data_IF_989204884299
#
_entry.id   IF_989204884299
#
_cell.length_a   1.000
_cell.length_b   1.000
_cell.length_c   1.000
_cell.angle_alpha   90.00
_cell.angle_beta   90.00
_cell.angle_gamma   90.00
#
_symmetry.space_group_name_H-M   'P 1'
#
loop_
_entity.id
_entity.type
_entity.pdbx_description
1 polymer ?
#
# COMPACT_ATOMS: atom_id res chain seq x y z
N UNK A 1 20.70 20.13 -1.58
CA UNK A 1 19.38 19.87 -1.28
C UNK A 1 18.21 20.70 -2.22
N UNK A 2 17.65 20.17 -2.80
CA UNK A 2 16.51 20.79 -3.39
C UNK A 2 15.58 22.04 -2.02
N UNK A 3 15.55 23.29 -2.60
CA UNK A 3 14.93 24.39 -1.86
C UNK A 3 13.58 24.47 -1.89
N UNK A 4 12.93 24.20 -1.16
CA UNK A 4 11.31 23.78 -1.48
C UNK A 4 10.85 25.42 -0.66
N UNK A 5 10.73 26.68 -1.84
CA UNK A 5 10.15 27.40 -0.75
C UNK A 5 8.93 27.87 -0.55
N UNK A 6 7.84 26.78 -0.37
CA UNK A 6 7.45 26.57 -0.04
C UNK A 6 6.20 25.07 0.33
N UNK A 7 6.36 24.42 1.77
CA UNK A 7 5.78 23.18 1.89
C UNK A 7 4.34 23.44 2.54
N UNK A 8 3.59 22.43 2.18
CA UNK A 8 2.56 22.14 3.49
C UNK A 8 2.39 20.68 3.86
N UNK A 9 1.67 21.02 4.83
CA UNK A 9 1.41 19.15 5.35
C UNK A 9 -0.51 18.87 5.35
N UNK A 10 -0.61 18.25 4.85
CA UNK A 10 -1.95 17.70 4.83
C UNK A 10 -2.11 16.55 6.23
N UNK A 11 -3.09 16.56 6.92
CA UNK A 11 -3.38 15.14 7.73
C UNK A 11 -4.83 14.71 7.40
N UNK A 12 -4.24 13.61 7.03
CA UNK A 12 -5.26 12.45 6.31
C UNK A 12 -5.51 11.16 7.09
N UNK A 13 -6.69 10.60 6.31
CA UNK A 13 -7.22 9.51 7.26
C UNK A 13 -6.02 8.64 7.06
N UNK A 14 -5.66 7.16 7.81
CA UNK A 14 -5.19 6.35 7.69
C UNK A 14 -5.39 5.03 6.46
N UNK A 15 -4.71 5.27 5.61
CA UNK A 15 -5.21 4.04 4.42
C UNK A 15 -3.43 3.18 4.83
N UNK A 16 -3.78 1.93 4.37
CA UNK A 16 -2.10 1.13 4.61
C UNK A 16 -1.57 1.24 3.00
N UNK A 17 -2.45 1.93 1.44
CA UNK A 17 -1.68 1.99 0.39
C UNK A 17 -2.58 3.12 0.03
N UNK A 18 -3.60 3.74 0.54
CA UNK A 18 -3.96 5.21 -0.40
C UNK A 18 -4.26 5.00 -2.10
N UNK A 19 -4.30 3.40 -2.16
CA UNK A 19 -4.54 3.54 -3.49
C UNK A 19 -5.96 2.44 -4.28
N UNK A 20 -7.07 2.46 -3.37
CA UNK A 20 -8.34 1.55 -3.22
C UNK A 20 -8.38 1.08 -2.22
N UNK A 21 -7.86 0.36 -1.04
CA UNK A 21 -7.74 0.21 0.64
C UNK A 21 -8.62 1.09 1.30
N UNK A 22 -9.22 0.39 2.54
CA UNK A 22 -10.31 1.30 3.16
C UNK A 22 -9.60 2.29 3.87
N UNK A 23 -10.14 3.67 4.44
CA UNK A 23 -9.41 4.61 5.09
C UNK A 23 -9.99 4.50 6.41
N UNK A 24 -8.94 4.90 7.82
CA UNK A 24 -9.21 4.89 8.91
C UNK A 24 -8.79 6.26 9.40
N UNK A 25 -9.84 6.63 10.14
CA UNK A 25 -9.21 8.29 11.18
C UNK A 25 -9.96 9.11 11.91
N UNK A 26 -9.05 9.17 12.65
CA UNK A 26 -10.13 9.81 14.14
C UNK A 26 -11.31 11.00 13.95
N UNK A 27 -11.59 11.67 12.70
CA UNK A 27 -12.30 12.25 12.60
C UNK A 27 -13.62 11.86 12.90
N UNK A 28 -14.53 12.55 13.52
CA UNK A 28 -15.84 12.02 13.73
C UNK A 28 -17.05 11.89 12.76
N UNK A 29 -16.29 11.54 11.65
CA UNK A 29 -17.75 11.88 10.53
C UNK A 29 -17.39 9.95 10.03
N UNK A 30 -16.47 9.51 10.24
CA UNK A 30 -16.14 7.63 9.60
C UNK A 30 -17.18 7.10 10.40
N UNK A 31 -18.22 6.94 10.66
CA UNK A 31 -18.79 5.54 11.34
C UNK A 31 -19.07 5.03 10.19
N UNK A 32 -19.48 5.09 9.32
CA UNK A 32 -19.81 4.01 7.95
C UNK A 32 -19.32 4.48 6.69
N UNK A 33 -17.92 5.52 6.62
CA UNK A 33 -17.93 6.17 5.35
C UNK A 33 -16.54 5.96 4.20
N UNK A 34 -16.72 6.19 3.40
CA UNK A 34 -15.58 5.80 2.23
C UNK A 34 -15.16 7.23 2.13
N UNK A 35 -13.57 7.30 2.70
CA UNK A 35 -12.92 8.95 3.64
C UNK A 35 -12.51 9.28 1.54
N UNK A 36 -12.39 10.25 1.80
CA UNK A 36 -11.57 10.53 0.08
C UNK A 36 -10.46 10.63 -0.29
N UNK A 37 -9.72 10.63 0.92
CA UNK A 37 -8.46 10.37 0.99
C UNK A 37 -7.81 9.11 0.34
N UNK A 38 -8.72 8.00 0.13
CA UNK A 38 -8.83 6.58 -0.23
C UNK A 38 -7.96 6.52 -1.11
N UNK A 39 -7.95 7.84 -2.80
CA UNK A 39 -6.94 7.57 -3.83
C UNK A 39 -6.11 8.70 -3.66
N UNK A 40 -5.66 9.17 -2.90
CA UNK A 40 -4.49 10.46 -1.67
C UNK A 40 -3.31 10.06 -3.24
N UNK A 41 -2.44 8.51 -3.44
CA UNK A 41 -1.78 8.18 -3.59
C UNK A 41 -2.07 7.07 -5.11
N UNK A 42 -3.67 7.12 -5.76
CA UNK A 42 -3.61 6.30 -7.20
C UNK A 42 -3.69 7.25 -8.37
N UNK A 43 -2.97 7.20 -9.18
CA UNK A 43 -2.55 8.42 -10.21
C UNK A 43 -4.10 7.97 -11.47
N UNK A 44 -4.23 8.61 -12.10
CA UNK A 44 -5.19 8.61 -13.48
C UNK A 44 -4.03 8.01 -14.19
N UNK A 45 -4.75 7.96 -15.91
CA UNK A 45 -4.18 7.11 -16.65
C UNK A 45 -2.56 7.95 -17.15
N UNK A 46 -2.83 9.36 -16.87
CA UNK A 46 -1.46 10.22 -17.18
C UNK A 46 -0.66 10.79 -16.26
N UNK A 47 -0.59 9.52 -15.15
CA UNK A 47 0.25 9.82 -14.13
C UNK A 47 -0.07 11.01 -13.10
N UNK A 48 -1.40 11.75 -13.12
CA UNK A 48 -1.58 12.91 -12.39
C UNK A 48 -2.36 12.08 -10.73
N UNK A 49 -1.59 12.42 -9.85
CA UNK A 49 -2.18 12.36 -8.70
C UNK A 49 -3.24 13.41 -7.94
N UNK A 50 -4.01 13.11 -7.10
CA UNK A 50 -5.01 13.95 -6.48
C UNK A 50 -5.19 13.80 -5.19
N UNK A 51 -4.97 14.74 -4.13
CA UNK A 51 -4.43 14.80 -3.06
C UNK A 51 -6.09 15.58 -2.58
N UNK A 52 -6.32 14.69 -1.13
CA UNK A 52 -7.96 15.14 -0.67
C UNK A 52 -7.56 15.83 0.76
N UNK A 53 -7.59 17.15 0.91
CA UNK A 53 -7.54 17.96 2.23
C UNK A 53 -8.58 18.13 3.20
N UNK A 54 -9.04 17.63 4.01
CA UNK A 54 -9.91 18.04 4.66
C UNK A 54 -10.56 19.49 5.00
N UNK A 55 -11.26 20.09 5.20
CA UNK A 55 -12.08 21.15 5.30
C UNK A 55 -11.45 21.69 6.56
N UNK A 56 -11.52 22.99 6.69
CA UNK A 56 -11.33 23.66 7.54
C UNK A 56 -12.47 24.58 8.44
N UNK A 57 -13.10 23.73 9.55
CA UNK A 57 -14.47 24.32 10.51
C UNK A 57 -15.62 24.18 9.27
N UNK A 58 -16.70 24.70 9.85
CA UNK A 58 -18.07 24.47 9.26
C UNK A 58 -18.33 25.09 7.92
N UNK A 59 -17.67 26.02 7.70
CA UNK A 59 -17.38 26.85 6.37
C UNK A 59 -17.17 25.73 4.93
N UNK A 60 -16.67 24.72 5.15
CA UNK A 60 -16.52 23.48 4.13
C UNK A 60 -15.47 24.13 3.38
N UNK A 61 -14.38 24.94 3.59
CA UNK A 61 -13.22 25.64 2.90
C UNK A 61 -11.74 24.84 1.79
N UNK A 62 -11.66 24.62 0.93
CA UNK A 62 -10.74 23.84 0.52
C UNK A 62 -9.55 24.92 0.78
N UNK A 63 -8.28 24.32 1.01
CA UNK A 63 -7.07 25.09 1.09
C UNK A 63 -6.75 26.13 0.04
N UNK A 64 -6.56 27.28 0.12
CA UNK A 64 -6.44 28.57 -0.59
C UNK A 64 -5.68 29.50 -0.69
N UNK A 65 -3.93 28.72 -0.64
CA UNK A 65 -2.97 29.26 -0.07
C UNK A 65 -3.35 30.71 -1.26
N UNK A 66 -2.29 31.73 -0.98
CA UNK A 66 -2.12 32.98 -1.95
C UNK A 66 -1.96 32.56 -3.55
N UNK A 67 -0.41 31.80 -3.45
CA UNK A 67 0.32 31.37 -4.84
C UNK A 67 -0.64 29.76 -4.53
N UNK A 68 -1.18 28.89 -5.47
CA UNK A 68 -1.35 27.86 -5.60
C UNK A 68 -0.41 26.87 -6.27
N UNK A 69 0.74 26.97 -6.68
CA UNK A 69 1.28 25.94 -7.31
C UNK A 69 2.70 25.64 -6.83
N UNK A 70 3.72 24.90 -7.51
CA UNK A 70 5.01 24.70 -6.60
C UNK A 70 4.84 24.56 -5.43
N UNK A 71 4.46 23.41 -4.50
CA UNK A 71 4.11 23.65 -3.39
C UNK A 71 5.11 22.01 -3.11
N UNK A 72 5.50 21.96 -1.67
CA UNK A 72 5.68 20.59 -1.57
C UNK A 72 4.85 20.49 -0.38
N UNK A 73 4.42 19.22 -0.79
CA UNK A 73 3.06 18.72 0.17
C UNK A 73 2.74 17.63 0.74
N UNK A 74 3.52 17.49 1.97
CA UNK A 74 3.46 16.13 2.73
C UNK A 74 1.59 15.67 3.54
N UNK A 75 1.72 14.75 3.02
CA UNK A 75 0.31 13.67 3.68
C UNK A 75 1.38 13.00 4.70
N UNK A 76 0.53 13.29 6.19
CA UNK A 76 1.03 12.92 7.53
C UNK A 76 -0.28 11.80 8.20
N UNK A 77 -0.41 11.30 8.83
CA UNK A 77 -1.63 10.38 9.55
C UNK A 77 -1.23 9.80 10.64
N UNK A 78 -2.50 9.71 11.50
CA UNK A 78 -2.12 8.76 12.86
C UNK A 78 -2.67 7.34 12.77
N UNK A 79 -1.29 6.59 12.54
CA UNK A 79 -1.94 5.28 12.54
C UNK A 79 -2.44 4.83 13.73
N UNK A 80 -3.77 4.16 13.54
CA UNK A 80 -4.04 2.81 14.45
C UNK A 80 -3.71 2.63 15.52
N UNK A 81 -4.31 2.84 16.92
CA UNK A 81 -3.66 1.99 17.90
C UNK A 81 -1.80 2.46 17.92
N UNK A 82 -1.82 3.60 17.07
CA UNK A 82 -0.19 4.18 17.33
C UNK A 82 -0.30 5.40 17.85
N UNK A 83 0.65 6.18 18.47
CA UNK A 83 0.83 7.72 18.90
C UNK A 83 1.24 8.53 18.25
N UNK A 84 0.93 9.55 17.45
CA UNK A 84 1.43 10.30 16.97
C UNK A 84 1.49 10.66 15.15
N UNK A 85 1.92 11.01 14.81
CA UNK A 85 1.55 11.48 13.15
C UNK A 85 2.88 10.97 12.31
N UNK A 86 2.77 9.84 11.37
CA UNK A 86 3.60 9.26 10.58
C UNK A 86 3.36 9.86 9.08
N UNK A 87 4.63 9.93 8.04
CA UNK A 87 5.22 10.39 7.16
C UNK A 87 3.83 8.74 6.32
N UNK A 88 3.04 9.33 5.38
CA UNK A 88 2.21 8.61 4.46
C UNK A 88 3.21 9.16 3.07
N UNK A 89 3.51 10.05 2.53
CA UNK A 89 3.69 10.51 0.94
C UNK A 89 3.94 12.06 1.13
N UNK A 90 4.29 12.17 0.12
CA UNK A 90 4.68 13.47 -0.60
C UNK A 90 4.10 13.79 -1.54
N UNK A 91 3.76 15.05 -2.90
CA UNK A 91 3.66 15.54 -3.83
C UNK A 91 5.03 16.56 -3.65
N UNK A 92 5.12 16.56 -4.84
CA UNK A 92 6.26 17.50 -5.34
C UNK A 92 5.63 18.45 -6.78
N UNK A 93 6.07 20.01 -7.07
CA UNK A 93 5.49 21.01 -7.71
C UNK A 93 3.76 20.51 -8.07
N UNK A 94 3.32 20.84 -6.95
CA UNK A 94 1.75 20.43 -6.20
C UNK A 94 0.88 21.87 -6.87
N UNK A 95 -0.06 21.38 -7.42
CA UNK A 95 -0.98 22.51 -7.62
C UNK A 95 -2.03 22.72 -6.44
N UNK A 96 -2.30 23.72 -5.41
CA UNK A 96 -3.55 23.54 -4.98
C UNK A 96 -5.03 23.86 -5.91
N UNK A 97 -5.93 23.46 -5.37
CA UNK A 97 -7.56 23.47 -6.54
C UNK A 97 -7.98 24.88 -5.45
N UNK A 98 -8.88 25.62 -6.09
CA UNK A 98 -9.52 26.45 -5.66
C UNK A 98 -10.74 25.96 -4.91
N UNK A 99 -11.45 24.85 -5.30
CA UNK A 99 -12.53 23.89 -5.12
C UNK A 99 -11.91 22.60 -4.40
N UNK A 100 -13.51 21.82 -4.14
CA UNK A 100 -13.07 20.93 -4.08
C UNK A 100 -13.83 20.16 -5.89
N UNK A 101 -12.81 19.51 -6.43
CA UNK A 101 -12.94 19.05 -7.70
C UNK A 101 -12.94 17.62 -8.21
N UNK A 102 -13.91 16.74 -8.55
CA UNK A 102 -13.56 15.29 -9.13
C UNK A 102 -12.67 15.43 -9.88
N UNK A 103 -12.26 13.54 -9.88
CA UNK A 103 -11.19 13.85 -10.63
C UNK A 103 -11.58 13.90 -11.98
N UNK A 104 -10.83 13.89 -13.09
CA UNK A 104 -11.39 13.63 -14.75
C UNK A 104 -12.19 12.06 -14.74
N UNK A 105 -11.49 11.01 -14.17
CA UNK A 105 -11.72 9.55 -14.35
C UNK A 105 -12.47 9.78 -12.84
N UNK A 106 -12.90 10.12 -12.54
CA UNK A 106 -14.22 10.12 -10.86
C UNK A 106 -15.42 8.80 -11.36
N UNK A 107 -15.87 8.37 -12.91
CA UNK A 107 -17.01 7.55 -12.72
C UNK A 107 -16.43 5.98 -12.72
N UNK A 108 -14.81 5.85 -12.84
CA UNK A 108 -14.08 4.32 -12.13
C UNK A 108 -14.46 4.14 -10.96
N UNK A 109 -14.76 5.50 -10.13
CA UNK A 109 -14.77 4.74 -8.83
C UNK A 109 -16.12 5.18 -8.17
N UNK A 110 -16.60 4.14 -7.64
CA UNK A 110 -17.79 4.18 -7.16
C UNK A 110 -18.15 5.32 -6.73
N UNK A 111 -19.74 5.33 -6.15
CA UNK A 111 -19.94 6.58 -4.73
C UNK A 111 -19.27 6.86 -3.52
N UNK A 112 -19.32 7.75 -3.26
CA UNK A 112 -18.84 8.06 -2.15
C UNK A 112 -19.72 7.79 -1.04
N UNK A 113 -19.32 8.00 0.63
CA UNK A 113 -20.14 8.25 1.70
C UNK A 113 -21.18 8.43 1.44
N UNK A 114 -21.89 9.95 0.18
CA UNK A 114 -22.70 10.59 0.78
C UNK A 114 -23.46 10.39 -1.06
N UNK A 115 -23.19 9.30 -1.61
CA UNK A 115 -23.54 9.22 -2.59
C UNK A 115 -22.95 9.51 -4.07
N UNK A 116 -22.27 10.96 -3.51
CA UNK A 116 -21.27 11.59 -4.18
C UNK A 116 -20.01 11.17 -5.49
N UNK A 117 -19.49 12.09 -6.20
CA UNK A 117 -18.28 11.71 -6.39
C UNK A 117 -17.03 12.17 -5.35
N UNK A 118 -16.19 11.20 -5.37
CA UNK A 118 -14.54 12.02 -4.70
C UNK A 118 -14.18 13.17 -5.26
N UNK A 119 -14.03 14.08 -4.42
CA UNK A 119 -13.75 15.10 -4.61
C UNK A 119 -12.33 15.57 -3.91
N UNK A 120 -11.12 16.27 -4.67
CA UNK A 120 -9.94 16.76 -3.97
C UNK A 120 -9.66 18.21 -4.30
N UNK A 121 -8.55 18.21 -3.37
CA UNK A 121 -8.09 19.58 -3.41
C UNK A 121 -6.87 20.11 -3.78
N UNK A 122 -5.52 18.81 -4.12
CA UNK A 122 -4.70 19.00 -4.36
C UNK A 122 -3.99 18.21 -5.67
N UNK A 123 -3.51 18.75 -6.43
CA UNK A 123 -2.92 17.68 -7.82
C UNK A 123 -1.41 17.90 -7.73
N UNK A 124 -0.78 16.78 -8.49
CA UNK A 124 0.91 16.69 -9.21
C UNK A 124 0.69 15.53 -9.63
N UNK A 125 1.96 15.53 -10.73
CA UNK A 125 2.45 14.65 -11.56
C UNK A 125 3.41 13.63 -10.53
N UNK A 126 4.35 14.69 -9.90
CA UNK A 126 5.00 13.89 -9.04
C UNK A 126 4.51 13.31 -7.62
N UNK A 127 3.80 12.62 -7.63
CA UNK A 127 3.11 11.78 -6.09
C UNK A 127 4.72 10.64 -5.91
N UNK A 128 4.52 10.65 -4.20
CA UNK A 128 5.44 9.68 -3.51
C UNK A 128 4.35 8.83 -2.31
N UNK A 129 4.39 7.10 -2.45
CA UNK A 129 3.54 7.24 -1.18
C UNK A 129 5.07 6.37 -1.01
N UNK A 130 4.82 6.71 1.09
CA UNK A 130 5.79 5.48 1.48
C UNK A 130 5.10 4.51 1.83
N UNK A 131 6.13 3.10 1.40
CA UNK A 131 5.68 2.08 1.71
C UNK A 131 4.94 1.46 3.35
N UNK A 132 4.07 1.02 3.60
CA UNK A 132 3.56 0.91 5.18
C UNK A 132 5.47 0.13 6.05
N UNK A 133 5.90 -0.67 5.46
CA UNK A 133 7.31 -0.71 6.22
C UNK A 133 7.79 0.18 6.50
N UNK A 134 7.80 0.87 6.01
CA UNK A 134 9.21 2.53 6.01
C UNK A 134 8.02 3.16 6.89
N UNK A 135 7.18 3.36 6.80
CA UNK A 135 5.86 4.56 7.71
C UNK A 135 6.25 4.02 9.36
N UNK A 136 7.72 4.50 9.88
CA UNK A 136 8.11 4.31 11.09
C UNK A 136 8.56 5.02 11.99
N UNK A 137 9.01 5.99 11.14
CA UNK A 137 9.14 7.39 12.05
C UNK A 137 7.97 8.18 12.61
N UNK A 138 8.02 8.29 13.95
CA UNK A 138 6.89 9.41 14.79
C UNK A 138 7.09 11.02 14.18
N UNK A 139 6.50 11.45 13.95
CA UNK A 139 6.39 12.99 14.09
C UNK A 139 5.49 13.59 14.59
N UNK A 140 5.89 14.95 16.14
CA UNK A 140 5.52 15.44 16.65
C UNK A 140 4.42 16.24 15.67
N UNK A 141 3.44 15.78 16.17
CA UNK A 141 2.40 16.54 15.56
C UNK A 141 1.41 17.62 16.57
N UNK A 142 1.55 17.91 17.50
CA UNK A 142 1.22 18.47 19.14
C UNK A 142 0.62 19.84 18.30
N UNK A 143 1.38 20.73 17.53
CA UNK A 143 0.64 21.88 16.94
C UNK A 143 -0.25 21.85 15.78
N UNK A 144 -0.65 20.65 15.07
CA UNK A 144 -1.14 19.93 13.94
C UNK A 144 -2.86 19.74 14.08
N UNK A 145 -3.02 20.70 14.50
CA UNK A 145 -4.66 21.04 15.38
C UNK A 145 -5.71 20.82 14.49
N UNK A 146 -5.39 21.02 13.19
CA UNK A 146 -6.46 21.32 11.58
C UNK A 146 -6.06 20.38 10.69
N UNK A 147 -6.83 20.01 9.81
CA UNK A 147 -6.86 19.49 8.82
C UNK A 147 -5.44 19.66 7.74
N UNK A 148 -5.09 21.11 7.85
CA UNK A 148 -3.51 21.14 7.13
C UNK A 148 -2.94 22.22 7.56
N UNK A 149 -1.65 22.27 7.42
CA UNK A 149 -0.92 23.71 8.14
C UNK A 149 -0.17 24.24 6.63
N UNK A 150 0.28 25.53 6.34
CA UNK A 150 1.58 25.98 5.51
C UNK A 150 2.73 25.97 6.37
N UNK A 151 3.50 25.08 6.63
CA UNK A 151 4.90 25.27 7.53
C UNK A 151 5.97 26.31 6.70
N UNK A 152 5.78 26.21 5.18
CA UNK A 152 6.98 27.48 4.82
C UNK A 152 6.59 28.15 3.91
N UNK A 153 6.38 29.32 3.47
CA UNK A 153 5.98 30.14 2.23
C UNK A 153 4.64 30.88 2.35
N UNK A 154 4.11 30.49 3.81
CA UNK A 154 2.61 31.72 3.61
C UNK A 154 3.06 32.70 4.70
N UNK A 155 3.89 33.62 4.83
CA UNK A 155 4.67 34.51 5.59
C UNK A 155 4.50 34.47 7.27
N UNK A 156 3.91 33.30 7.39
CA UNK A 156 4.22 32.83 8.96
C UNK A 156 5.43 32.36 9.30
N UNK A 157 5.89 32.96 10.95
CA UNK A 157 7.24 31.88 10.81
C UNK A 157 7.12 31.74 12.62
N UNK A 158 6.65 30.63 12.69
CA UNK A 158 6.21 29.84 13.78
C UNK A 158 7.45 29.10 14.33
N UNK A 159 8.40 28.68 15.23
CA UNK A 159 9.97 27.79 15.14
C UNK A 159 9.45 26.66 15.39
N UNK A 160 8.13 26.14 15.67
CA UNK A 160 7.56 24.62 15.27
C UNK A 160 7.04 24.92 13.99
N UNK A 161 7.06 25.78 13.18
CA UNK A 161 6.99 25.30 11.67
C UNK A 161 8.28 24.86 10.77
N UNK A 162 9.09 25.61 10.94
CA UNK A 162 9.95 25.60 10.55
C UNK A 162 11.28 23.93 11.15
N UNK A 163 10.63 24.05 12.63
CA UNK A 163 11.28 22.24 13.06
C UNK A 163 10.45 21.16 12.44
N UNK A 164 9.08 21.21 11.75
CA UNK A 164 8.53 20.17 11.16
C UNK A 164 8.84 20.10 9.87
N UNK A 165 8.90 21.02 9.36
CA UNK A 165 9.28 21.09 8.34
C UNK A 165 11.06 20.34 7.59
N UNK A 166 12.39 21.01 8.58
CA UNK A 166 13.11 20.47 8.67
C UNK A 166 12.94 18.90 8.62
N UNK A 167 12.48 18.19 10.15
CA UNK A 167 12.18 17.49 10.39
C UNK A 167 11.35 16.21 8.60
N UNK A 168 10.76 16.57 8.13
CA UNK A 168 9.85 16.13 7.56
C UNK A 168 10.74 15.87 6.12
N UNK A 169 11.54 17.01 5.88
CA UNK A 169 12.53 16.81 4.57
C UNK A 169 13.76 15.82 4.59
N UNK A 170 14.05 16.14 6.23
CA UNK A 170 15.21 15.31 6.34
C UNK A 170 14.62 13.60 6.40
N UNK A 171 13.65 12.90 6.94
CA UNK A 171 13.13 12.30 6.75
C UNK A 171 12.47 11.42 4.98
N UNK A 172 11.83 12.35 4.20
CA UNK A 172 11.88 12.33 3.12
C UNK A 172 13.61 12.04 2.17
N UNK A 173 14.57 13.08 2.58
CA UNK A 173 15.83 12.71 2.08
C UNK A 173 16.44 11.06 2.07
N UNK A 174 16.00 11.14 3.26
CA UNK A 174 16.41 9.21 4.42
C UNK A 174 15.59 8.54 3.26
N UNK A 175 14.14 8.90 3.33
CA UNK A 175 13.86 7.86 2.25
C UNK A 175 14.14 7.39 0.75
N UNK A 176 14.49 8.40 0.01
CA UNK A 176 14.39 8.89 -1.35
C UNK A 176 15.08 7.38 -1.70
N UNK A 177 16.88 7.32 -1.06
CA UNK A 177 17.61 6.27 -1.51
C UNK A 177 16.80 4.85 -1.56
N UNK A 178 16.08 4.72 -0.35
CA UNK A 178 15.41 3.34 0.11
C UNK A 178 14.52 3.10 -1.21
N UNK A 179 13.20 4.35 -1.44
CA UNK A 179 12.63 4.22 -2.23
C UNK A 179 13.14 3.85 -3.85
N UNK A 180 14.50 4.51 -4.15
CA UNK A 180 15.03 4.37 -5.15
C UNK A 180 15.86 2.97 -5.42
N UNK A 181 16.52 2.75 -3.93
CA UNK A 181 16.92 1.33 -4.06
C UNK A 181 16.34 0.11 -4.11
N UNK A 182 15.01 0.34 -3.83
CA UNK A 182 13.61 -0.82 -4.89
C UNK A 182 14.02 -0.52 -6.21
N UNK A 183 14.33 0.49 -6.82
CA UNK A 183 14.24 1.03 -8.41
C UNK A 183 14.88 0.88 -8.94
N UNK A 184 16.31 0.51 -8.47
CA UNK A 184 17.94 0.36 -9.35
C UNK A 184 17.90 -0.87 -9.99
N UNK A 185 17.39 -1.85 -10.78
CA UNK A 185 17.87 -2.88 -12.12
C UNK A 185 17.11 -2.01 -13.17
N UNK A 186 17.74 -0.46 -13.96
CA UNK A 186 17.38 -0.10 -14.98
C UNK A 186 17.45 0.97 -15.46
N UNK A 187 18.43 1.57 -16.06
CA UNK A 187 19.12 3.07 -16.47
C UNK A 187 17.13 3.46 -17.11
N UNK A 188 17.22 4.99 -16.56
CA UNK A 188 16.18 6.25 -17.06
C UNK A 188 14.97 6.04 -16.93
N UNK A 189 14.24 6.97 -16.80
CA UNK A 189 14.00 8.35 -15.55
C UNK A 189 13.08 7.82 -14.48
N UNK A 190 13.44 8.22 -13.19
CA UNK A 190 12.74 8.41 -11.84
C UNK A 190 11.79 7.19 -12.43
N UNK A 191 11.48 6.24 -11.71
CA UNK A 191 10.68 5.11 -11.18
C UNK A 191 10.27 5.67 -9.79
N UNK A 192 8.77 6.19 -10.34
CA UNK A 192 7.74 6.50 -9.13
C UNK A 192 7.31 5.37 -9.35
N UNK A 193 6.77 4.90 -7.71
CA UNK A 193 6.34 3.90 -7.43
C UNK A 193 4.79 3.95 -7.72
N UNK A 194 4.79 3.81 -9.25
CA UNK A 194 2.98 3.48 -9.49
C UNK A 194 2.53 2.82 -9.13
N UNK A 195 1.21 2.99 -9.15
CA UNK A 195 -0.19 2.14 -9.14
C UNK A 195 -0.38 1.20 -10.42
N UNK A 196 0.61 1.25 -11.00
CA UNK A 196 0.21 0.92 -12.53
C UNK A 196 0.15 -0.64 -12.46
N UNK A 197 -1.14 -1.12 -12.78
CA UNK A 197 -1.82 -2.70 -13.10
C UNK A 197 -0.80 -3.36 -13.63
N UNK A 198 -0.60 -2.65 -15.05
CA UNK A 198 0.00 -3.31 -15.90
C UNK A 198 1.64 -4.15 -15.52
N UNK A 199 2.26 -3.48 -14.32
CA UNK A 199 3.19 -3.15 -13.62
C UNK A 199 3.16 -4.52 -12.42
N UNK A 200 1.83 -4.55 -12.10
CA UNK A 200 1.36 -5.61 -10.69
C UNK A 200 0.95 -6.89 -11.37
N UNK A 201 0.75 -6.69 -12.66
CA UNK A 201 0.38 -8.05 -13.54
C UNK A 201 1.28 -8.71 -13.74
N UNK A 202 3.10 -7.38 -14.63
CA UNK A 202 3.76 -7.92 -14.62
C UNK A 202 4.85 -9.05 -13.44
N UNK A 203 4.82 -8.04 -12.17
CA UNK A 203 5.38 -9.20 -11.42
C UNK A 203 4.48 -10.09 -10.89
N UNK A 204 3.17 -10.37 -10.79
CA UNK A 204 2.39 -11.26 -10.66
C UNK A 204 3.09 -12.65 -11.33
N UNK A 205 2.69 -12.27 -12.90
CA UNK A 205 3.21 -13.04 -13.65
C UNK A 205 4.82 -13.53 -14.08
N UNK A 206 5.72 -12.59 -13.72
CA UNK A 206 7.08 -12.88 -13.21
C UNK A 206 7.10 -13.40 -12.21
N UNK A 207 6.41 -13.66 -10.92
CA UNK A 207 6.66 -14.51 -9.92
C UNK A 207 6.20 -15.69 -10.02
N UNK A 208 5.11 -16.01 -10.69
CA UNK A 208 4.89 -17.26 -10.98
C UNK A 208 5.33 -18.46 -12.24
N UNK A 209 6.17 -17.63 -13.45
CA UNK A 209 7.00 -17.96 -14.35
C UNK A 209 8.55 -18.70 -12.96
N UNK A 210 8.67 -17.36 -12.63
CA UNK A 210 9.65 -17.97 -11.66
C UNK A 210 9.24 -19.33 -10.60
N UNK A 211 8.29 -19.26 -9.99
CA UNK A 211 8.17 -20.54 -9.45
C UNK A 211 8.03 -21.75 -10.33
N UNK A 212 7.29 -22.02 -11.58
CA UNK A 212 7.02 -22.50 -12.15
C UNK A 212 8.80 -23.40 -12.65
N UNK A 213 9.55 -22.56 -13.07
CA UNK A 213 11.38 -23.25 -13.17
C UNK A 213 12.21 -23.26 -11.91
N UNK A 214 11.15 -23.00 -10.98
CA UNK A 214 12.28 -23.51 -9.53
C UNK A 214 11.82 -24.53 -9.05
N UNK A 215 10.60 -24.90 -9.81
CA UNK A 215 9.79 -26.36 -9.45
C UNK A 215 9.78 -26.84 -10.45
N UNK A 216 10.96 -27.17 -11.25
CA UNK A 216 10.97 -27.85 -12.96
C UNK A 216 10.37 -29.40 -12.35
N UNK A 217 10.69 -30.41 -11.54
CA UNK A 217 10.92 -31.32 -11.43
C UNK A 217 9.09 -31.88 -11.44
N UNK A 218 8.26 -30.93 -11.04
CA UNK A 218 6.84 -30.71 -10.56
C UNK A 218 5.81 -30.80 -11.58
N UNK A 219 5.16 -31.48 -12.19
CA UNK A 219 3.98 -30.89 -13.12
C UNK A 219 3.24 -29.46 -12.35
N UNK A 220 3.32 -28.42 -13.17
CA UNK A 220 2.66 -27.00 -12.08
C UNK A 220 1.25 -27.29 -13.41
N UNK A 221 -0.09 -26.94 -12.70
CA UNK A 221 -1.20 -26.33 -13.05
C UNK A 221 -1.70 -25.42 -11.96
N UNK A 222 -1.89 -24.32 -12.86
CA UNK A 222 -2.42 -22.89 -12.29
C UNK A 222 -4.06 -23.25 -11.65
N UNK A 223 -4.38 -22.66 -10.50
CA UNK A 223 -5.50 -22.61 -9.83
C UNK A 223 -5.77 -21.35 -9.15
N UNK A 224 -5.26 -20.25 -9.82
CA UNK A 224 -5.67 -18.93 -9.60
C UNK A 224 -7.27 -18.16 -9.88
N UNK A 225 -7.62 -19.29 -11.08
CA UNK A 225 -9.12 -18.55 -10.94
C UNK A 225 -10.06 -19.34 -10.15
N UNK A 226 -9.67 -20.13 -9.81
CA UNK A 226 -10.54 -20.99 -8.71
C UNK A 226 -10.41 -20.64 -7.08
N UNK A 227 -9.50 -19.79 -7.15
CA UNK A 227 -9.78 -18.77 -5.74
C UNK A 227 -9.95 -20.10 -4.45
N UNK A 228 -8.87 -21.25 -4.78
CA UNK A 228 -9.24 -22.06 -3.47
C UNK A 228 -8.53 -21.89 -2.42
N UNK A 229 -7.19 -20.92 -1.86
CA UNK A 229 -6.51 -20.44 -0.82
C UNK A 229 -4.95 -20.97 -1.78
N UNK A 230 -4.90 -21.31 -2.91
CA UNK A 230 -3.39 -21.03 -3.59
C UNK A 230 -3.62 -20.96 -4.79
N UNK A 231 -2.32 -20.69 -5.46
CA UNK A 231 -2.29 -20.25 -6.97
C UNK A 231 -2.06 -21.10 -7.44
N UNK A 232 -0.86 -22.13 -7.38
CA UNK A 232 0.16 -23.38 -7.98
C UNK A 232 -0.28 -24.68 -7.39
N UNK A 233 -1.41 -25.54 -7.92
CA UNK A 233 -1.05 -27.34 -7.94
C UNK A 233 0.16 -27.76 -8.35
N UNK A 234 1.12 -28.23 -7.88
CA UNK A 234 2.33 -29.24 -8.35
C UNK A 234 1.88 -30.50 -7.68
N UNK A 235 2.48 -31.33 -8.58
CA UNK A 235 2.75 -32.91 -8.56
C UNK A 235 4.03 -33.25 -9.37
N UNK A 236 4.34 -33.95 -7.97
CA UNK A 236 6.41 -34.55 -8.29
C UNK A 236 5.62 -35.50 -9.94
N UNK A 237 6.77 -35.01 -10.76
CA UNK A 237 6.42 -36.18 -11.81
C UNK A 237 7.21 -37.63 -11.43
N UNK A 238 7.97 -37.88 -10.43
CA UNK A 238 8.27 -39.13 -9.99
C UNK A 238 7.53 -39.73 -8.75
N UNK A 239 7.18 -39.20 -7.76
CA UNK A 239 6.55 -39.49 -6.77
C UNK A 239 4.97 -39.18 -6.16
N UNK A 240 4.24 -38.43 -6.86
CA UNK A 240 3.48 -38.36 -6.97
C UNK A 240 2.73 -37.10 -6.11
N UNK A 241 3.69 -36.57 -5.37
CA UNK A 241 3.36 -35.98 -4.17
C UNK A 241 3.16 -34.35 -4.56
N UNK A 242 2.15 -33.90 -3.69
CA UNK A 242 1.28 -32.98 -3.96
C UNK A 242 1.53 -31.52 -3.24
N UNK A 243 1.69 -30.44 -3.76
CA UNK A 243 2.01 -29.29 -3.09
C UNK A 243 1.19 -28.29 -3.85
N UNK A 244 0.47 -27.27 -2.86
CA UNK A 244 -0.20 -26.20 -2.92
C UNK A 244 0.59 -25.51 -2.46
N UNK A 245 0.88 -24.45 -3.74
CA UNK A 245 1.51 -23.10 -3.38
C UNK A 245 1.07 -21.69 -3.76
N UNK A 246 1.45 -21.08 -2.74
CA UNK A 246 0.60 -19.75 -2.57
C UNK A 246 1.72 -18.45 -3.01
N UNK A 247 2.01 -17.86 -4.64
CA UNK A 247 2.70 -16.87 -4.95
C UNK A 247 2.81 -15.89 -4.72
N UNK A 248 3.82 -15.11 -4.19
CA UNK A 248 3.21 -13.99 -3.92
C UNK A 248 4.53 -13.19 -4.29
N UNK A 249 4.50 -12.23 -5.60
CA UNK A 249 5.55 -11.55 -6.34
C UNK A 249 6.06 -10.09 -5.04
N UNK A 250 6.80 -9.62 -5.02
CA UNK A 250 7.51 -8.32 -4.88
C UNK A 250 8.71 -7.53 -5.60
N UNK A 251 8.69 -6.57 -5.72
CA UNK A 251 9.94 -5.76 -6.49
C UNK A 251 11.02 -5.31 -5.43
N UNK A 252 11.05 -6.10 -4.11
CA UNK A 252 11.63 -5.63 -3.29
C UNK A 252 12.71 -6.75 -3.27
N UNK A 253 13.60 -6.20 -2.70
CA UNK A 253 14.94 -7.49 -2.95
C UNK A 253 14.95 -8.44 -1.48
N UNK A 254 13.91 -7.69 -0.87
CA UNK A 254 13.59 -8.68 0.41
C UNK A 254 12.31 -9.49 0.50
N UNK A 255 11.79 -10.50 0.91
CA UNK A 255 10.33 -11.34 0.85
C UNK A 255 9.66 -10.45 1.52
N UNK A 256 8.23 -9.88 0.82
CA UNK A 256 7.29 -9.22 1.60
C UNK A 256 6.14 -9.18 0.93
N UNK A 257 5.24 -9.76 1.58
CA UNK A 257 3.29 -10.11 1.38
C UNK A 257 2.63 -9.84 2.14
N UNK A 258 1.10 -10.01 1.30
CA UNK A 258 0.17 -9.86 2.19
C UNK A 258 -0.21 -11.25 1.61
N UNK A 259 -1.38 -11.83 2.74
CA UNK A 259 -2.07 -13.31 2.61
C UNK A 259 -3.77 -12.40 3.35
N UNK A 260 -4.44 -12.94 2.53
CA UNK A 260 -5.95 -12.74 2.36
C UNK A 260 -6.36 -14.13 3.58
N UNK A 261 -7.20 -13.63 4.63
CA UNK A 261 -7.71 -14.89 5.75
C UNK A 261 -8.20 -16.10 5.11
N UNK A 262 -8.44 -15.95 3.91
CA UNK A 262 -8.87 -17.43 2.81
C UNK A 262 -7.59 -18.24 2.66
N UNK A 263 -6.47 -17.61 2.21
CA UNK A 263 -5.19 -17.81 2.16
C UNK A 263 -4.51 -18.65 3.21
N UNK A 264 -4.78 -17.59 4.24
CA UNK A 264 -4.03 -17.94 5.75
C UNK A 264 -4.75 -19.14 6.40
N UNK A 265 -6.41 -19.29 6.00
CA UNK A 265 -6.86 -20.10 6.73
C UNK A 265 -6.75 -21.41 6.21
N UNK A 266 -6.12 -22.03 4.70
CA UNK A 266 -6.10 -22.84 3.92
C UNK A 266 -4.97 -23.25 4.37
N UNK A 267 -3.64 -22.28 4.83
CA UNK A 267 -2.44 -22.59 4.67
C UNK A 267 -2.79 -23.42 6.29
N UNK A 268 -3.03 -22.92 7.12
CA UNK A 268 -3.23 -23.65 8.64
C UNK A 268 -4.18 -24.33 8.55
N UNK A 269 -4.80 -24.98 7.87
CA UNK A 269 -5.61 -26.29 7.87
C UNK A 269 -4.93 -27.48 7.04
N UNK A 270 -3.74 -27.07 6.49
CA UNK A 270 -2.64 -27.81 6.27
C UNK A 270 -1.54 -28.31 7.02
N UNK A 271 -1.42 -27.51 8.08
CA UNK A 271 -0.24 -27.22 8.85
C UNK A 271 -0.02 -28.23 9.69
N UNK A 272 -1.39 -29.92 9.61
CA UNK A 272 -0.54 -31.18 10.42
C UNK A 272 0.52 -31.97 9.52
N UNK A 273 0.71 -31.83 8.27
CA UNK A 273 1.20 -32.45 6.98
C UNK A 273 2.76 -31.34 6.89
N UNK A 274 2.65 -30.40 7.36
CA UNK A 274 3.47 -29.49 6.62
C UNK A 274 5.19 -30.11 6.35
N UNK A 275 5.54 -30.93 7.09
CA UNK A 275 6.59 -31.34 6.83
C UNK A 275 7.25 -32.63 6.21
N UNK A 276 5.92 -33.45 5.66
CA UNK A 276 6.15 -34.90 5.04
C UNK A 276 4.46 -35.32 4.32
N UNK A 277 4.49 -35.36 3.15
CA UNK A 277 3.83 -35.91 2.34
C UNK A 277 3.30 -37.21 2.75
N UNK A 278 1.99 -37.55 3.56
CA UNK A 278 1.27 -38.80 3.29
C UNK A 278 -0.10 -38.91 2.55
N UNK A 279 -0.11 -40.25 2.91
CA UNK A 279 -1.51 -40.65 1.74
C UNK A 279 -2.57 -40.94 2.76
N UNK A 280 -4.22 -40.16 2.39
CA UNK A 280 -5.16 -40.03 3.17
C UNK A 280 -5.24 -42.18 3.16
N UNK A 281 -6.62 -42.35 4.04
CA UNK A 281 -6.94 -43.96 3.84
C UNK A 281 -7.73 -45.07 2.85
N UNK A 282 -7.61 -43.91 1.84
CA UNK A 282 -8.35 -44.01 0.81
C UNK A 282 -7.01 -44.22 -0.55
N UNK A 283 -5.69 -43.85 -0.03
CA UNK A 283 -4.81 -44.23 -0.84
C UNK A 283 -4.74 -42.55 -1.28
N UNK A 284 -4.97 -41.50 -1.70
CA UNK A 284 -4.97 -40.25 -2.42
C UNK A 284 -3.51 -39.68 -1.39
N UNK A 285 -2.88 -38.42 -2.14
CA UNK A 285 -1.81 -37.96 -0.77
C UNK A 285 -2.71 -36.93 -0.43
N UNK A 286 -2.12 -36.35 0.34
CA UNK A 286 -2.46 -35.21 1.07
C UNK A 286 -1.52 -34.11 0.59
N UNK A 287 -2.13 -32.94 0.34
CA UNK A 287 -1.17 -31.91 -0.28
C UNK A 287 -0.29 -31.38 0.98
N UNK A 288 0.80 -30.58 0.70
CA UNK A 288 1.46 -30.28 1.52
C UNK A 288 1.56 -28.47 1.15
N UNK A 289 1.41 -27.70 1.70
CA UNK A 289 1.40 -26.34 1.51
C UNK A 289 2.55 -25.67 1.46
N UNK A 290 2.70 -24.88 0.62
CA UNK A 290 4.04 -23.80 0.74
C UNK A 290 4.03 -22.43 0.41
N UNK A 291 4.33 -21.46 0.75
CA UNK A 291 4.43 -19.85 0.27
C UNK A 291 5.50 -20.17 -0.54
N UNK A 292 5.37 -19.57 -1.89
CA UNK A 292 6.68 -19.03 -2.53
C UNK A 292 6.40 -17.51 -2.67
N UNK A 293 7.53 -17.09 -1.89
CA UNK A 293 7.86 -15.12 -2.17
C UNK A 293 8.91 -14.79 -3.52
N UNK A 294 8.40 -14.43 -4.18
CA UNK A 294 9.49 -14.00 -5.30
C UNK A 294 9.91 -12.84 -5.02
N UNK A 295 11.17 -12.19 -4.14
CA UNK A 295 11.78 -10.97 -4.58
C UNK A 295 12.05 -10.97 -5.71
N UNK A 296 12.59 -9.45 -6.39
CA UNK A 296 12.88 -8.32 -7.20
C UNK A 296 12.01 -9.21 -8.68
N UNK A 297 11.46 -9.81 -8.59
CA UNK A 297 9.96 -10.56 -9.77
C UNK A 297 10.51 -9.83 -11.12
N UNK A 298 10.93 -8.60 -11.12
CA UNK A 298 11.11 -7.90 -12.58
C UNK A 298 12.91 -7.55 -12.86
N UNK A 299 13.70 -7.87 -11.59
CA UNK A 299 15.06 -8.05 -11.83
C UNK A 299 15.68 -9.30 -12.45
N UNK A 300 15.99 -9.82 -11.03
CA UNK A 300 17.17 -10.83 -11.15
C UNK A 300 16.10 -11.19 -10.24
N UNK A 301 15.11 -12.62 -10.41
CA UNK A 301 14.01 -13.33 -9.54
C UNK A 301 14.48 -14.08 -8.98
N UNK A 302 14.09 -14.29 -7.31
CA UNK A 302 14.58 -15.13 -6.26
C UNK A 302 13.84 -15.60 -5.82
N UNK A 303 13.33 -16.95 -5.54
CA UNK A 303 12.34 -17.84 -5.07
C UNK A 303 12.93 -18.04 -3.77
N UNK A 304 11.56 -17.50 -2.34
CA UNK A 304 12.23 -18.39 -1.47
C UNK A 304 10.83 -18.93 -1.00
N UNK A 305 10.93 -20.07 -0.41
CA UNK A 305 10.04 -20.84 -0.23
C UNK A 305 9.95 -20.74 1.24
N UNK A 306 8.14 -21.16 1.85
CA UNK A 306 8.43 -21.17 2.87
C UNK A 306 7.37 -22.29 3.67
N UNK A 307 7.75 -23.04 4.36
CA UNK A 307 6.62 -24.05 5.24
C UNK A 307 5.73 -23.37 6.00
N UNK A 308 4.29 -23.86 6.14
CA UNK A 308 3.90 -22.84 6.97
C UNK A 308 4.41 -22.49 8.44
N UNK A 309 4.95 -23.59 8.60
CA UNK A 309 5.39 -23.30 10.32
C UNK A 309 6.60 -22.34 10.61
N UNK A 310 7.48 -22.41 8.81
CA UNK A 310 8.83 -21.86 8.43
C UNK A 310 7.95 -20.08 8.39
N UNK A 311 6.76 -19.83 7.94
CA UNK A 311 6.26 -18.75 7.71
C UNK A 311 5.81 -17.94 9.10
N UNK A 312 5.34 -18.38 9.79
CA UNK A 312 4.94 -17.80 10.85
C UNK A 312 5.88 -18.11 11.75
N UNK A 313 7.03 -18.61 12.01
CA UNK A 313 8.18 -17.73 12.02
C UNK A 313 8.63 -17.35 12.16
N UNK A 314 9.32 -16.67 11.10
CA UNK A 314 10.03 -15.86 9.82
C UNK A 314 9.22 -14.33 10.31
N UNK A 315 7.49 -14.15 9.91
CA UNK A 315 6.85 -13.34 9.62
C UNK A 315 6.01 -12.97 10.63
N UNK A 316 5.81 -11.68 10.74
CA UNK A 316 4.94 -11.47 12.01
C UNK A 316 3.65 -10.99 10.92
N UNK A 317 2.83 -12.09 11.37
CA UNK A 317 1.55 -11.90 10.18
C UNK A 317 0.42 -11.44 11.32
N UNK A 318 -0.13 -9.78 11.07
CA UNK A 318 -0.63 -9.17 11.47
C UNK A 318 -2.09 -9.59 10.41
N UNK A 319 -3.84 -9.49 11.41
CA UNK A 319 -4.46 -9.23 10.51
C UNK A 319 -4.95 -8.00 9.90
N UNK A 320 -4.67 -8.13 8.62
CA UNK A 320 -4.94 -6.53 7.59
C UNK A 320 -6.50 -5.90 7.51
N UNK A 321 -6.83 -6.72 7.82
CA UNK A 321 -8.40 -5.90 8.05
C UNK A 321 -9.27 -7.18 9.20
N UNK A 322 -10.42 -5.88 9.64
CA UNK A 322 -11.51 -6.75 10.11
C UNK A 322 -12.82 -6.41 9.43
N UNK A 323 -14.21 -6.35 9.95
CA UNK A 323 -15.57 -5.77 9.12
C UNK A 323 -16.14 -6.22 10.15
N UNK A 324 -17.13 -5.70 10.85
CA UNK A 324 -17.97 -5.78 11.36
C UNK A 324 -19.39 -4.86 10.64
N UNK A 325 -20.30 -5.94 11.50
CA UNK A 325 -21.47 -5.75 10.39
C UNK A 325 -22.93 -6.24 12.19
N UNK A 326 -23.84 -4.98 12.01
CA UNK A 326 -24.57 -5.17 12.77
C UNK A 326 -25.51 -6.57 12.91
N UNK A 327 -25.63 -7.35 13.99
CA UNK A 327 -26.29 -8.44 14.27
C UNK A 327 -27.89 -8.50 14.05
N UNK A 328 -28.42 -8.74 13.15
CA UNK A 328 -29.76 -8.63 12.73
C UNK A 328 -30.55 -9.29 14.35
N UNK A 329 -31.68 -8.51 15.42
CA UNK A 329 -32.01 -8.90 16.43
C UNK A 329 -33.00 -10.26 15.72
N UNK A 330 -33.02 -11.44 16.22
CA UNK A 330 -33.68 -12.41 15.56
C UNK A 330 -34.89 -12.43 16.94
#
# INVERSE_FOLDING_TARGET
MTDYPRIAIINTGWSDDYREDQVRGDFGYLADGVGHERFNFLSDRHGRFYGYAPPLGESWSPPKPENPEGWLVFFVSKRPGRNGLYLVGWYEDALFLRAYEPRPDAERFGPDSDGGKFLYTVTSTAGFLVPLPLRSRKIKGDHLKRSYAYVRGSGEDQSWRTTLAGELLRYRDELIPLLAGAAIEDDEPALRFSGDPERRQAVEKAAVKAVEQHFSDYACVSKEAEKCGYDLLLTHRETDEILHVEVKGTSLAAPCFFLTQKELGYAESLRRNDNRARKSKDGSWRPLWRLAVVSDALGTPTVHEYKYTEMTRNFDLAPYAWRGTLKEKS
#
